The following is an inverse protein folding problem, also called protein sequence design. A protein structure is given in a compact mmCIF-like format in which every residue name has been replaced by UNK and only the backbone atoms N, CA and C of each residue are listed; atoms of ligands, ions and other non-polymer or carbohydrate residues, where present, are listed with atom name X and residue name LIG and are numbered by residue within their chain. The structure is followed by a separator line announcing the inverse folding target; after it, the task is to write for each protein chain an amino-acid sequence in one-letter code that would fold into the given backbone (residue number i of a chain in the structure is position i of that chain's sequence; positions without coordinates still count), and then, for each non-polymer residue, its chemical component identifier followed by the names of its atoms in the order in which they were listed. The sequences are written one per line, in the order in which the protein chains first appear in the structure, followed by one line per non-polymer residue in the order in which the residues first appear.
data_IF_665482000251
#
_entry.id   IF_665482000251
#
_cell.length_a   1.000
_cell.length_b   1.000
_cell.length_c   1.000
_cell.angle_alpha   90.00
_cell.angle_beta   90.00
_cell.angle_gamma   90.00
#
_symmetry.space_group_name_H-M   'P 1'
#
loop_
_entity.id
_entity.type
_entity.pdbx_description
1 polymer ?
#
# COMPACT_ATOMS: atom_id res chain seq x y z
N UNK A 1 -6.50 18.43 8.19
CA UNK A 1 -6.03 17.51 7.40
C UNK A 1 -5.25 16.55 8.38
N UNK A 2 -5.44 15.52 7.91
CA UNK A 2 -5.57 14.09 8.76
C UNK A 2 -4.19 13.68 8.51
N UNK A 3 -3.47 14.56 8.05
CA UNK A 3 -1.61 13.86 7.79
C UNK A 3 -1.08 14.90 8.96
N UNK A 4 -1.82 15.98 9.61
CA UNK A 4 -0.67 16.85 10.63
C UNK A 4 -0.90 16.18 11.56
N UNK A 5 -1.57 15.12 12.20
CA UNK A 5 -2.10 13.96 13.39
C UNK A 5 -0.95 12.99 13.39
N UNK A 6 -0.33 12.40 12.02
CA UNK A 6 0.29 11.16 11.86
C UNK A 6 1.82 11.57 12.14
N UNK A 7 2.40 12.75 12.14
CA UNK A 7 3.69 12.98 12.27
C UNK A 7 4.15 13.35 13.82
N UNK A 8 2.91 13.25 14.51
CA UNK A 8 3.12 14.06 16.26
C UNK A 8 2.95 12.72 17.22
N UNK A 9 4.13 12.37 17.48
CA UNK A 9 4.04 10.95 18.41
C UNK A 9 2.80 11.53 19.74
N UNK A 10 2.63 12.48 20.31
CA UNK A 10 1.67 12.67 21.23
C UNK A 10 0.23 12.02 20.83
N UNK A 11 -0.14 12.45 19.13
CA UNK A 11 -1.55 12.23 18.83
C UNK A 11 -1.32 10.63 18.16
N UNK A 12 -0.39 10.19 18.04
CA UNK A 12 -0.42 8.43 17.61
C UNK A 12 -0.20 7.99 19.11
N UNK A 13 0.34 8.11 20.06
CA UNK A 13 -0.21 7.48 21.22
C UNK A 13 -1.36 8.19 21.68
N UNK A 14 -2.45 8.62 21.36
CA UNK A 14 -3.23 8.95 21.95
C UNK A 14 -4.49 7.94 21.46
N UNK A 15 -4.56 7.97 20.15
CA UNK A 15 -5.21 7.00 19.11
C UNK A 15 -5.26 5.45 19.16
N UNK A 16 -3.46 5.17 19.84
CA UNK A 16 -3.27 3.70 20.19
C UNK A 16 -3.67 3.83 21.44
N UNK A 17 -3.95 4.33 22.36
CA UNK A 17 -4.43 4.28 23.93
C UNK A 17 -6.22 4.08 23.72
N UNK A 18 -6.84 4.85 22.48
CA UNK A 18 -8.36 4.66 21.85
C UNK A 18 -8.28 3.30 21.23
N UNK A 19 -7.76 2.55 21.31
CA UNK A 19 -7.32 0.72 20.22
C UNK A 19 -7.39 1.20 18.94
N UNK A 20 -6.73 1.98 18.64
CA UNK A 20 -6.58 2.38 17.02
C UNK A 20 -5.40 1.12 16.62
N UNK A 21 -5.26 0.47 15.80
CA UNK A 21 -4.53 -0.76 15.19
C UNK A 21 -4.09 -0.43 13.89
N UNK A 22 -5.22 -0.04 13.36
CA UNK A 22 -4.71 0.50 11.60
C UNK A 22 -4.71 2.25 11.32
N UNK A 23 -3.84 2.33 10.97
CA UNK A 23 -3.79 4.20 10.18
C UNK A 23 -3.80 3.83 8.17
N UNK A 24 -5.03 4.74 7.66
CA UNK A 24 -5.01 4.95 6.70
C UNK A 24 -4.12 6.09 6.07
N UNK A 25 -3.57 5.84 5.55
CA UNK A 25 -2.87 7.20 4.92
C UNK A 25 -2.89 7.63 3.34
N UNK A 26 -3.12 8.64 2.55
CA UNK A 26 -3.49 9.07 1.20
C UNK A 26 -2.55 9.56 0.73
N UNK A 27 -1.40 8.85 0.45
CA UNK A 27 0.30 9.31 0.15
C UNK A 27 -0.02 9.47 -1.51
N UNK A 28 -0.79 8.76 -2.13
CA UNK A 28 -1.18 9.52 -3.83
C UNK A 28 -0.28 9.04 -4.88
N UNK A 29 1.18 9.30 -4.23
CA UNK A 29 2.39 9.00 -5.17
C UNK A 29 3.62 9.54 -4.46
N UNK A 30 4.91 9.38 -4.59
CA UNK A 30 5.62 9.73 -4.18
C UNK A 30 6.73 10.57 -4.81
N UNK A 31 6.31 10.77 -6.50
CA UNK A 31 6.62 12.01 -7.04
C UNK A 31 6.22 13.51 -6.00
N UNK A 32 7.14 14.05 -5.91
CA UNK A 32 7.26 15.23 -5.22
C UNK A 32 6.55 16.48 -6.18
N UNK A 33 6.81 16.27 -7.65
CA UNK A 33 6.43 17.20 -8.50
C UNK A 33 4.68 16.80 -9.05
N UNK A 34 4.26 15.50 -8.80
CA UNK A 34 2.96 14.99 -9.26
C UNK A 34 2.06 15.77 -7.81
N UNK A 35 3.00 15.17 -6.27
CA UNK A 35 2.09 15.92 -5.60
C UNK A 35 2.11 17.05 -5.33
N UNK A 36 3.16 17.92 -5.90
CA UNK A 36 2.88 20.05 -6.02
C UNK A 36 1.85 20.29 -6.85
N UNK A 37 1.60 19.65 -8.05
CA UNK A 37 1.03 19.95 -9.17
C UNK A 37 -0.30 19.78 -9.04
N UNK A 38 -1.10 18.65 -8.05
CA UNK A 38 -2.03 17.86 -7.80
C UNK A 38 -2.60 18.63 -6.38
N UNK A 39 -1.84 19.51 -6.26
CA UNK A 39 -2.13 20.25 -4.91
C UNK A 39 -2.08 19.59 -3.39
N UNK A 40 -1.23 18.70 -3.64
CA UNK A 40 -0.99 17.46 -2.39
C UNK A 40 -0.32 18.28 -1.58
N UNK A 41 -0.27 19.28 -0.52
CA UNK A 41 0.48 20.04 0.54
C UNK A 41 1.34 19.09 1.58
N UNK A 42 1.83 17.61 1.04
CA UNK A 42 2.61 17.44 1.78
C UNK A 42 3.98 16.63 0.84
N UNK A 43 4.98 16.40 1.24
CA UNK A 43 6.46 16.51 0.65
C UNK A 43 6.80 14.98 1.40
N UNK A 44 7.55 14.14 0.36
CA UNK A 44 7.83 12.67 0.44
C UNK A 44 8.15 12.55 1.74
N UNK A 45 9.55 13.16 2.23
CA UNK A 45 9.84 13.48 3.70
C UNK A 45 8.66 13.38 4.73
N UNK A 46 7.65 14.15 4.96
CA UNK A 46 6.78 13.76 5.52
C UNK A 46 5.39 12.67 5.26
N UNK A 47 6.14 11.89 4.36
CA UNK A 47 5.21 10.66 4.13
C UNK A 47 6.27 9.49 4.85
N UNK A 48 7.12 9.46 4.53
CA UNK A 48 8.57 9.16 5.02
C UNK A 48 8.41 8.70 7.00
N UNK A 49 8.16 10.06 7.03
CA UNK A 49 8.49 10.32 8.89
C UNK A 49 7.55 9.41 9.26
N UNK A 50 5.73 9.82 8.72
CA UNK A 50 4.62 9.14 9.03
C UNK A 50 4.52 7.80 8.83
N UNK A 51 5.41 7.09 7.87
CA UNK A 51 5.19 5.45 7.98
C UNK A 51 6.26 5.14 9.12
N UNK A 52 7.40 5.75 9.51
CA UNK A 52 8.39 5.47 10.50
C UNK A 52 7.75 5.56 11.81
N UNK A 53 7.38 6.23 12.43
CA UNK A 53 5.94 6.73 13.25
C UNK A 53 5.49 5.56 13.49
N UNK A 54 4.49 5.64 12.31
CA UNK A 54 3.06 4.95 12.21
C UNK A 54 3.95 3.15 12.49
N UNK A 55 4.97 2.62 12.78
CA UNK A 55 5.77 1.54 12.30
C UNK A 55 5.83 1.32 14.17
N UNK A 56 6.80 2.20 14.47
CA UNK A 56 7.26 2.18 15.88
C UNK A 56 6.18 2.59 16.99
N UNK A 57 5.01 2.82 16.36
CA UNK A 57 3.54 2.78 16.79
C UNK A 57 2.70 1.85 17.31
N UNK A 58 3.66 0.67 15.63
CA UNK A 58 2.33 -0.84 16.01
C UNK A 58 1.64 -0.88 15.27
N UNK A 59 1.03 0.52 14.69
CA UNK A 59 0.40 0.23 13.63
C UNK A 59 0.54 -0.79 11.99
N UNK A 60 -0.48 -1.11 12.11
CA UNK A 60 -0.54 -1.20 10.78
C UNK A 60 -0.48 -0.52 9.76
N UNK A 61 -0.11 -0.35 8.44
CA UNK A 61 -0.06 0.90 7.48
C UNK A 61 -0.34 0.46 6.32
N UNK A 62 -2.11 1.10 5.90
CA UNK A 62 -2.85 1.15 4.84
C UNK A 62 -3.01 2.12 4.00
N UNK A 63 -1.70 2.34 2.80
CA UNK A 63 -1.84 3.58 2.21
C UNK A 63 -2.79 3.57 0.91
N UNK A 64 -2.84 4.64 0.46
CA UNK A 64 -3.97 4.78 -0.75
C UNK A 64 -2.96 5.65 -1.75
N UNK A 65 -2.57 4.89 -2.67
CA UNK A 65 -1.75 4.98 -4.19
C UNK A 65 -2.67 5.71 -5.45
N UNK A 66 -2.44 6.38 -5.95
CA UNK A 66 -2.99 6.72 -7.37
C UNK A 66 -2.67 7.09 -8.64
N UNK A 67 -3.12 6.62 -9.45
CA UNK A 67 -2.76 6.16 -10.72
C UNK A 67 -3.05 7.05 -11.68
N UNK A 68 -1.92 7.68 -12.66
CA UNK A 68 -2.82 8.61 -13.16
C UNK A 68 -2.89 10.21 -13.62
N UNK A 69 -2.40 10.87 -12.35
CA UNK A 69 -2.16 12.21 -11.60
C UNK A 69 -2.42 13.20 -12.82
N UNK A 70 -2.51 14.09 -12.64
CA UNK A 70 -1.95 15.60 -13.61
C UNK A 70 -0.67 15.41 -13.59
N UNK A 71 0.17 15.06 -14.93
CA UNK A 71 1.61 15.16 -15.03
C UNK A 71 2.11 13.63 -14.92
N UNK A 72 0.79 12.76 -14.66
CA UNK A 72 1.94 11.33 -14.64
C UNK A 72 1.91 10.66 -16.13
N UNK A 73 2.64 9.80 -16.63
CA UNK A 73 2.79 9.06 -17.28
C UNK A 73 2.72 7.27 -17.23
N UNK A 74 2.55 6.10 -17.58
CA UNK A 74 2.29 5.26 -17.50
C UNK A 74 3.54 4.44 -16.92
N UNK A 75 4.74 4.55 -17.26
CA UNK A 75 5.84 4.69 -16.76
C UNK A 75 6.19 5.08 -15.67
N UNK A 76 5.91 6.80 -15.65
CA UNK A 76 6.38 7.17 -14.43
C UNK A 76 5.52 6.53 -13.09
N UNK A 77 4.22 6.49 -13.24
CA UNK A 77 3.61 5.62 -12.36
C UNK A 77 4.33 4.25 -11.95
N UNK A 78 4.54 3.37 -12.64
CA UNK A 78 4.93 1.97 -12.99
C UNK A 78 6.22 2.43 -11.68
N UNK A 79 7.63 3.41 -11.80
CA UNK A 79 8.49 3.58 -11.26
C UNK A 79 8.53 4.08 -9.77
N UNK A 80 6.82 4.85 -9.79
CA UNK A 80 6.58 5.74 -8.57
C UNK A 80 6.43 4.50 -7.41
N UNK A 81 5.40 3.49 -8.47
CA UNK A 81 5.05 2.56 -7.35
C UNK A 81 6.00 1.36 -6.68
N UNK A 82 6.99 0.90 -7.69
CA UNK A 82 7.74 0.34 -7.42
C UNK A 82 8.62 0.90 -6.48
N UNK A 83 9.11 1.93 -6.71
CA UNK A 83 9.32 2.71 -5.32
C UNK A 83 9.07 2.48 -4.49
N UNK A 84 7.55 2.68 -4.12
CA UNK A 84 6.76 2.68 -3.08
C UNK A 84 6.71 1.55 -2.50
N UNK A 85 6.61 0.06 -2.99
CA UNK A 85 6.52 -0.75 -2.81
C UNK A 85 8.56 -1.62 -2.39
N UNK A 86 9.32 -1.08 -2.62
CA UNK A 86 11.16 -1.87 -2.40
C UNK A 86 11.78 -0.62 -1.56
N UNK A 87 11.07 0.25 -1.76
CA UNK A 87 12.06 1.50 -1.00
C UNK A 87 11.60 1.01 0.73
N UNK A 88 12.70 0.81 1.53
CA UNK A 88 12.54 0.49 3.40
C UNK A 88 11.90 1.40 3.96
N UNK A 89 12.26 2.90 3.30
CA UNK A 89 11.54 4.07 4.13
C UNK A 89 9.45 3.87 3.70
N UNK A 90 9.15 3.31 3.20
CA UNK A 90 7.59 2.89 2.46
C UNK A 90 7.20 1.81 3.00
N UNK A 91 7.25 0.50 1.77
CA UNK A 91 6.88 -0.82 2.09
C UNK A 91 5.58 -0.64 3.09
N UNK A 92 4.04 -0.45 2.68
CA UNK A 92 2.79 -0.44 3.14
C UNK A 92 2.53 -1.59 3.48
N UNK A 93 1.67 -2.36 4.47
CA UNK A 93 1.33 -3.45 5.19
C UNK A 93 -0.19 -3.98 4.29
N UNK A 94 -0.08 -2.53 3.71
CA UNK A 94 -1.56 -2.90 2.94
C UNK A 94 -1.69 -1.70 1.77
N UNK A 95 -2.16 -1.37 0.88
CA UNK A 95 -2.57 -0.60 -0.42
C UNK A 95 -3.70 -0.48 -0.57
N UNK A 96 -4.37 0.28 -1.05
CA UNK A 96 -5.11 0.77 -2.52
C UNK A 96 -5.16 1.53 -3.68
N UNK A 97 -5.25 1.07 -4.83
CA UNK A 97 -4.55 1.46 -6.03
C UNK A 97 -5.71 2.09 -6.69
N UNK A 98 -5.76 3.43 -7.03
CA UNK A 98 -7.14 4.09 -7.56
C UNK A 98 -6.74 4.42 -9.08
N UNK A 99 -7.06 4.41 -10.00
CA UNK A 99 -6.83 5.39 -10.85
C UNK A 99 -7.50 6.84 -11.14
N UNK A 100 -6.85 7.83 -11.43
CA UNK A 100 -7.48 8.88 -11.24
C UNK A 100 -8.92 8.78 -12.49
N UNK A 101 -9.95 9.67 -11.86
CA UNK A 101 -10.89 9.93 -12.93
C UNK A 101 -11.60 11.47 -12.85
N UNK A 102 -12.15 11.72 -13.62
CA UNK A 102 -12.46 13.49 -13.99
C UNK A 102 -14.29 12.96 -13.41
N UNK A 103 -14.31 14.15 -12.30
CA UNK A 103 -15.77 14.39 -11.75
C UNK A 103 -16.01 15.62 -11.96
N UNK A 104 -17.40 15.88 -12.06
CA UNK A 104 -17.58 17.34 -12.04
C UNK A 104 -17.26 18.33 -11.20
N UNK A 105 -16.99 19.49 -11.32
CA UNK A 105 -16.83 20.30 -10.30
C UNK A 105 -15.67 20.26 -10.09
N UNK A 106 -14.28 19.39 -10.17
CA UNK A 106 -13.07 19.14 -10.05
C UNK A 106 -12.12 20.25 -10.67
N UNK A 107 -11.35 20.74 -10.18
CA UNK A 107 -10.13 21.78 -11.24
C UNK A 107 -10.03 20.38 -11.96
N UNK A 108 -9.59 19.54 -12.41
CA UNK A 108 -9.30 18.44 -13.53
C UNK A 108 -10.13 18.53 -14.50
N UNK A 109 -11.33 19.11 -14.23
CA UNK A 109 -11.88 19.44 -15.60
C UNK A 109 -11.69 20.61 -16.47
N UNK A 110 -10.65 21.61 -15.90
CA UNK A 110 -10.48 22.98 -17.02
C UNK A 110 -8.76 22.29 -17.49
N UNK A 111 -8.29 21.19 -16.66
CA UNK A 111 -6.81 20.60 -17.54
C UNK A 111 -7.70 19.84 -18.59
N UNK A 112 -8.27 19.13 -18.28
CA UNK A 112 -9.35 18.05 -19.15
C UNK A 112 -8.99 19.16 -20.64
N UNK A 113 -9.88 19.56 -20.48
CA UNK A 113 -10.67 21.02 -21.39
C UNK A 113 -9.54 21.85 -22.27
N UNK A 114 -8.44 21.55 -21.44
CA UNK A 114 -7.43 22.71 -22.24
C UNK A 114 -6.08 20.88 -22.81
N UNK A 115 -6.46 19.89 -22.51
CA UNK A 115 -5.85 19.17 -23.04
C UNK A 115 -4.15 18.62 -22.44
N UNK A 116 -4.26 18.96 -21.10
CA UNK A 116 -3.24 18.86 -20.15
C UNK A 116 -3.22 17.70 -19.40
N UNK A 117 -4.48 16.87 -19.48
CA UNK A 117 -4.76 15.76 -18.39
C UNK A 117 -5.74 14.95 -19.66
N UNK A 118 -5.54 13.74 -19.62
CA UNK A 118 -6.52 12.32 -20.17
C UNK A 118 -6.39 11.32 -19.25
N UNK A 119 -7.68 10.69 -19.22
CA UNK A 119 -7.48 9.52 -18.84
C UNK A 119 -6.41 8.51 -19.40
N UNK A 120 -5.87 7.02 -18.91
CA UNK A 120 -5.07 6.39 -19.26
C UNK A 120 -6.02 5.46 -20.17
N UNK A 121 -5.41 5.03 -21.27
CA UNK A 121 -6.30 3.88 -21.95
C UNK A 121 -6.88 2.53 -21.33
N UNK A 122 -7.69 2.44 -21.49
CA UNK A 122 -7.79 0.39 -20.77
C UNK A 122 -6.68 -0.34 -20.99
N UNK A 123 -5.77 -0.37 -22.02
CA UNK A 123 -4.81 -0.98 -22.59
C UNK A 123 -4.03 -0.23 -21.46
N UNK A 124 -3.40 0.51 -20.89
CA UNK A 124 -2.28 1.66 -20.44
C UNK A 124 -2.21 1.39 -18.57
N UNK A 125 -3.64 1.89 -18.94
CA UNK A 125 -3.99 1.27 -17.50
C UNK A 125 -4.17 0.05 -17.01
N UNK A 126 -4.45 -1.34 -17.69
CA UNK A 126 -4.18 -2.93 -17.39
C UNK A 126 -2.82 -3.03 -17.49
N UNK A 127 -2.52 -2.46 -18.14
CA UNK A 127 -0.44 -2.90 -18.00
C UNK A 127 0.25 -2.32 -16.75
N UNK A 128 0.26 -1.37 -16.30
CA UNK A 128 0.30 -0.37 -15.35
C UNK A 128 -0.22 -1.50 -14.24
N UNK A 129 -1.23 -1.68 -14.01
CA UNK A 129 -1.55 -2.19 -12.62
C UNK A 129 -1.39 -3.71 -12.45
N UNK A 130 -1.11 -4.62 -13.91
CA UNK A 130 -0.26 -5.99 -14.19
C UNK A 130 0.94 -5.50 -13.95
N UNK A 131 1.68 -5.00 -13.73
CA UNK A 131 3.27 -4.47 -13.55
C UNK A 131 3.41 -4.13 -11.76
N UNK A 132 2.18 -3.64 -11.42
CA UNK A 132 1.83 -3.35 -9.86
C UNK A 132 1.94 -4.65 -9.01
N UNK A 133 1.05 -5.03 -9.81
CA UNK A 133 0.75 -6.25 -8.85
C UNK A 133 2.00 -6.92 -8.84
N UNK A 134 2.66 -7.52 -9.86
CA UNK A 134 3.97 -8.50 -9.83
C UNK A 134 4.95 -7.81 -8.71
N UNK A 135 5.36 -6.34 -9.10
CA UNK A 135 6.49 -5.83 -7.73
C UNK A 135 6.28 -5.47 -6.67
N UNK A 136 4.47 -6.10 -6.58
CA UNK A 136 3.94 -5.82 -4.88
C UNK A 136 4.68 -6.88 -4.20
N UNK A 137 5.52 -6.78 -2.80
CA UNK A 137 6.38 -7.91 -2.60
C UNK A 137 5.06 -8.76 -1.34
N UNK A 138 5.42 -10.13 -1.00
CA UNK A 138 4.87 -11.18 -0.14
C UNK A 138 3.75 -10.75 1.06
N UNK A 139 4.59 -9.48 1.60
CA UNK A 139 3.60 -9.34 2.49
C UNK A 139 2.75 -7.89 2.38
N UNK A 140 2.58 -7.32 1.42
CA UNK A 140 1.59 -6.28 1.17
C UNK A 140 0.54 -6.99 0.27
N UNK A 141 -0.80 -6.40 0.88
CA UNK A 141 -2.12 -6.69 0.51
C UNK A 141 -2.60 -5.59 -0.60
N UNK A 142 -2.82 -5.62 -1.54
CA UNK A 142 -3.31 -4.72 -2.22
C UNK A 142 -4.98 -5.38 -2.31
N UNK A 143 -5.92 -4.17 -1.00
CA UNK A 143 -7.17 -4.51 -0.53
C UNK A 143 -7.93 -4.17 -1.91
N UNK A 144 -7.71 -2.94 -2.71
CA UNK A 144 -8.65 -1.97 -3.74
C UNK A 144 -8.19 -1.79 -5.14
N UNK A 145 -8.43 -2.05 -5.97
CA UNK A 145 -8.03 -1.59 -7.23
C UNK A 145 -8.97 -0.67 -8.24
N UNK A 146 -9.92 -0.25 -7.46
CA UNK A 146 -11.43 0.54 -7.76
C UNK A 146 -11.45 1.55 -6.66
N UNK A 147 -12.18 2.57 -7.41
CA UNK A 147 -12.93 4.06 -6.78
C UNK A 147 -13.22 3.96 -5.86
N UNK A 148 -13.61 4.73 -5.08
CA UNK A 148 -14.40 4.60 -3.68
C UNK A 148 -16.03 5.58 -3.99
N UNK A 149 -16.09 6.23 -5.03
CA UNK A 149 -17.11 6.94 -5.26
C UNK A 149 -18.12 5.83 -6.43
N UNK A 150 -19.41 6.72 -6.50
CA UNK A 150 -20.09 6.02 -8.05
C UNK A 150 -19.41 5.86 -9.51
N UNK A 151 -20.38 4.88 -10.46
CA UNK A 151 -19.18 4.98 -11.62
C UNK A 151 -20.28 6.60 -12.41
N UNK A 152 -21.29 6.48 -11.66
CA UNK A 152 -22.32 7.99 -12.36
C UNK A 152 -21.72 9.38 -11.81
N UNK A 153 -20.83 8.99 -10.89
CA UNK A 153 -20.11 10.88 -10.64
C UNK A 153 -18.57 10.82 -11.67
N UNK A 154 -18.26 10.24 -12.38
CA UNK A 154 -17.44 9.77 -13.41
C UNK A 154 -17.59 10.70 -14.83
N UNK A 155 -17.17 11.53 -15.23
CA UNK A 155 -17.23 12.18 -16.51
C UNK A 155 -16.54 11.28 -17.55
N UNK A 156 -15.33 11.27 -17.13
CA UNK A 156 -14.20 10.59 -17.99
C UNK A 156 -13.32 9.64 -17.26
N UNK A 157 -13.09 8.58 -17.58
CA UNK A 157 -11.64 7.59 -17.06
C UNK A 157 -12.50 5.84 -16.44
N UNK A 158 -12.18 5.25 -15.83
CA UNK A 158 -12.30 4.03 -15.49
C UNK A 158 -13.80 4.14 -14.89
N UNK A 159 -14.51 3.03 -15.44
CA UNK A 159 -15.90 3.10 -15.04
C UNK A 159 -16.50 1.23 -14.48
N UNK A 160 -15.40 0.61 -14.64
CA UNK A 160 -15.44 -0.74 -14.78
C UNK A 160 -15.06 -1.71 -13.59
N UNK A 161 -16.15 -2.17 -12.66
CA UNK A 161 -16.54 -2.39 -11.47
C UNK A 161 -15.67 -3.67 -11.19
N UNK A 162 -15.28 -4.47 -12.23
CA UNK A 162 -14.56 -5.25 -12.31
C UNK A 162 -12.88 -5.59 -12.70
N UNK A 163 -12.76 -4.27 -12.04
CA UNK A 163 -11.06 -3.47 -12.79
C UNK A 163 -10.07 -4.98 -12.57
N UNK A 164 -9.98 -5.51 -11.13
CA UNK A 164 -9.40 -6.37 -10.64
C UNK A 164 -9.36 -7.82 -11.52
N UNK A 165 -10.38 -7.96 -11.58
CA UNK A 165 -10.87 -9.57 -12.82
C UNK A 165 -9.76 -9.01 -13.84
N UNK A 166 -9.98 -8.05 -14.60
CA UNK A 166 -9.62 -7.10 -15.96
C UNK A 166 -7.95 -7.33 -15.66
N UNK A 167 -6.90 -6.99 -14.90
CA UNK A 167 -5.58 -6.99 -14.74
C UNK A 167 -5.57 -8.86 -14.39
N UNK A 168 -6.04 -9.26 -13.85
CA UNK A 168 -5.93 -11.15 -13.48
C UNK A 168 -6.08 -11.46 -15.17
N UNK A 169 -6.77 -11.46 -15.38
CA UNK A 169 -7.25 -11.94 -16.65
C UNK A 169 -5.52 -11.84 -17.90
N UNK A 170 -5.43 -10.19 -17.68
CA UNK A 170 -4.06 -9.46 -18.07
C UNK A 170 -3.05 -10.57 -17.55
N UNK A 171 -2.39 -11.04 -16.66
CA UNK A 171 -1.42 -11.30 -16.33
C UNK A 171 -1.58 -12.97 -16.86
N UNK A 172 -2.66 -13.54 -16.61
CA UNK A 172 -3.07 -14.85 -17.03
C UNK A 172 -2.61 -14.79 -18.60
N UNK A 173 -2.49 -13.84 -19.59
CA UNK A 173 -2.01 -13.86 -20.77
C UNK A 173 -0.83 -13.53 -20.65
N UNK A 174 -0.14 -13.11 -20.53
CA UNK A 174 1.51 -13.16 -20.07
C UNK A 174 1.87 -14.29 -19.80
N UNK A 175 1.36 -15.25 -19.02
CA UNK A 175 2.11 -16.77 -18.74
C UNK A 175 3.15 -16.42 -17.97
N UNK A 176 3.78 -17.58 -17.55
CA UNK A 176 4.11 -17.95 -16.52
C UNK A 176 5.44 -17.42 -16.05
N UNK A 177 5.73 -16.50 -16.77
CA UNK A 177 6.69 -15.26 -16.00
C UNK A 177 6.14 -14.07 -15.22
N UNK A 178 5.02 -13.64 -14.90
CA UNK A 178 4.65 -13.52 -14.17
C UNK A 178 4.14 -14.21 -12.65
N UNK A 179 5.59 -13.82 -11.90
CA UNK A 179 4.74 -14.93 -10.29
C UNK A 179 4.05 -13.28 -9.67
N UNK A 180 3.35 -13.92 -8.94
CA UNK A 180 2.59 -12.66 -8.11
C UNK A 180 2.72 -13.22 -6.75
N UNK A 181 2.84 -12.14 -6.16
CA UNK A 181 3.40 -12.66 -4.62
C UNK A 181 2.34 -12.16 -3.74
N UNK A 182 1.61 -10.89 -3.52
CA UNK A 182 0.95 -10.06 -3.23
C UNK A 182 0.02 -10.94 -2.27
N UNK A 183 -0.56 -10.98 -0.94
CA UNK A 183 -1.41 -11.25 0.20
C UNK A 183 -2.66 -11.89 -0.69
N UNK A 184 -3.31 -10.91 -1.33
CA UNK A 184 -4.42 -11.17 -1.89
C UNK A 184 -4.88 -12.33 -2.73
N UNK A 185 -4.08 -12.33 -3.76
CA UNK A 185 -3.64 -13.53 -4.83
C UNK A 185 -3.55 -14.60 -4.15
N UNK A 186 -3.00 -14.82 -3.02
CA UNK A 186 -2.36 -15.93 -2.20
C UNK A 186 -3.62 -16.43 -1.41
N UNK A 187 -4.29 -15.73 -0.99
CA UNK A 187 -5.27 -16.15 0.57
C UNK A 187 -6.09 -17.67 0.20
N UNK A 188 -5.68 -18.36 0.75
CA UNK A 188 -6.99 -19.53 1.00
C UNK A 188 -8.19 -19.09 0.76
N UNK A 189 -8.64 -20.43 -0.20
CA UNK A 189 -10.30 -20.15 -0.64
C UNK A 189 -11.23 -20.58 0.99
N UNK A 190 -12.36 -20.65 0.58
CA UNK A 190 -13.59 -20.62 1.47
C UNK A 190 -13.56 -22.29 1.64
N UNK A 191 -13.01 -23.14 0.54
CA UNK A 191 -13.17 -24.37 0.98
C UNK A 191 -11.80 -25.15 2.12
N UNK A 192 -10.77 -23.72 2.35
CA UNK A 192 -10.35 -23.70 3.65
C UNK A 192 -8.98 -24.87 2.97
N UNK A 193 -7.90 -25.21 3.57
CA UNK A 193 -6.40 -25.30 3.77
C UNK A 193 -6.50 -26.74 4.24
N UNK A 194 -6.06 -28.22 4.55
CA UNK A 194 -5.56 -29.16 5.36
C UNK A 194 -4.52 -28.86 5.88
N UNK A 195 -4.60 -28.92 7.70
CA UNK A 195 -4.11 -27.98 8.55
C UNK A 195 -2.52 -28.92 8.82
N UNK A 196 -2.26 -30.68 8.00
CA UNK A 196 -1.61 -30.89 8.45
C UNK A 196 -0.26 -30.81 7.42
N UNK A 197 -0.45 -30.04 6.54
CA UNK A 197 -0.02 -30.01 5.35
C UNK A 197 0.66 -28.41 5.20
N UNK A 198 0.16 -27.43 6.39
CA UNK A 198 0.80 -25.98 6.42
C UNK A 198 2.24 -25.99 7.24
N UNK A 199 2.52 -25.15 6.50
CA UNK A 199 4.77 -24.85 6.87
C UNK A 199 4.36 -23.50 7.50
N UNK A 200 5.55 -23.28 7.91
CA UNK A 200 5.52 -21.90 8.39
C UNK A 200 6.74 -21.44 7.38
N UNK A 201 6.51 -20.53 7.12
CA UNK A 201 7.54 -19.48 5.94
C UNK A 201 8.01 -18.54 6.72
N UNK A 202 9.27 -18.57 6.91
CA UNK A 202 9.95 -17.38 7.23
C UNK A 202 10.66 -16.40 6.61
N UNK A 203 10.67 -16.60 5.12
CA UNK A 203 12.04 -15.90 4.44
C UNK A 203 11.70 -14.64 4.06
N UNK A 204 10.36 -14.01 4.48
CA UNK A 204 10.20 -12.92 4.62
C UNK A 204 10.02 -11.84 5.53
N UNK A 205 11.50 -11.43 5.24
CA UNK A 205 12.44 -10.04 6.16
C UNK A 205 12.34 -8.76 5.05
N UNK A 206 12.56 -7.69 5.89
CA UNK A 206 12.73 -6.75 5.63
C UNK A 206 13.34 -5.42 6.16
N UNK A 207 13.94 -4.65 6.13
CA UNK A 207 14.46 -3.39 7.01
C UNK A 207 13.80 -1.91 6.13
N UNK A 208 13.70 -1.25 7.12
CA UNK A 208 13.39 0.44 7.37
C UNK A 208 14.32 1.06 7.97
N UNK A 209 14.20 2.35 7.87
CA UNK A 209 14.41 3.19 8.43
C UNK A 209 15.08 3.42 10.25
N UNK A 210 13.81 2.33 10.57
CA UNK A 210 13.63 2.59 12.31
C UNK A 210 13.34 1.16 12.80
N UNK A 211 12.78 0.38 11.82
CA UNK A 211 12.64 -1.18 12.24
C UNK A 211 13.20 -2.25 11.33
N UNK A 212 13.40 -3.37 12.16
CA UNK A 212 13.65 -4.64 11.09
C UNK A 212 12.16 -5.20 10.89
N UNK A 213 11.60 -5.57 9.74
CA UNK A 213 10.08 -6.53 9.90
C UNK A 213 10.23 -7.46 9.75
N UNK A 214 9.98 -8.78 10.10
CA UNK A 214 9.19 -9.75 9.83
C UNK A 214 7.81 -10.33 9.63
N UNK A 215 7.33 -10.96 8.29
CA UNK A 215 6.42 -11.41 8.16
C UNK A 215 6.24 -13.00 8.06
N UNK A 216 5.44 -13.51 9.32
CA UNK A 216 5.94 -15.01 9.36
C UNK A 216 4.30 -15.85 8.86
N UNK A 217 4.71 -16.65 8.01
CA UNK A 217 2.79 -16.94 7.01
C UNK A 217 2.98 -18.24 7.00
N UNK A 218 1.94 -18.94 7.75
CA UNK A 218 1.80 -20.57 6.93
C UNK A 218 0.75 -20.46 5.76
N UNK A 219 1.64 -21.63 5.48
CA UNK A 219 1.51 -21.66 3.60
C UNK A 219 1.20 -23.20 3.44
N UNK A 220 0.27 -23.29 2.37
CA UNK A 220 0.22 -24.61 1.65
C UNK A 220 1.11 -25.11 0.90
N UNK A 221 1.61 -26.04 0.26
CA UNK A 221 2.48 -26.67 -0.64
C UNK A 221 2.67 -26.06 -1.65
N UNK A 222 0.52 -25.37 -2.10
CA UNK A 222 1.12 -24.60 -3.31
C UNK A 222 1.31 -22.93 -3.21
N UNK A 223 1.59 -22.25 -1.84
CA UNK A 223 2.31 -20.98 -1.58
C UNK A 223 0.93 -20.16 -0.82
N UNK A 224 -0.02 -21.00 -1.04
CA UNK A 224 -1.31 -19.76 -0.68
C UNK A 224 -1.43 -19.92 1.01
N UNK A 225 -1.49 -18.78 1.44
CA UNK A 225 -1.48 -18.64 2.73
C UNK A 225 -2.93 -18.60 3.32
N UNK A 226 -2.94 -19.10 4.68
CA UNK A 226 -3.92 -19.63 5.39
C UNK A 226 -3.50 -18.69 6.78
N UNK A 227 -3.20 -17.83 7.11
CA UNK A 227 -2.44 -17.20 8.23
C UNK A 227 -1.29 -16.40 8.26
N UNK A 228 -0.95 -15.48 9.21
CA UNK A 228 -0.01 -14.49 9.05
C UNK A 228 0.53 -13.58 10.45
N UNK A 229 1.65 -13.68 10.42
CA UNK A 229 2.07 -12.12 11.74
C UNK A 229 3.10 -11.54 10.85
N UNK A 230 2.93 -10.30 11.28
CA UNK A 230 3.68 -9.21 11.31
C UNK A 230 4.46 -8.89 12.56
N UNK A 231 6.03 -9.47 12.38
CA UNK A 231 6.61 -8.80 13.33
C UNK A 231 7.31 -7.67 13.43
N UNK A 232 7.87 -6.40 14.81
CA UNK A 232 8.40 -5.23 14.07
C UNK A 232 9.29 -5.70 15.35
N UNK A 233 10.77 -4.85 14.72
CA UNK A 233 11.92 -5.20 16.03
C UNK A 233 12.10 -3.82 15.68
N UNK A 234 11.95 -2.86 16.83
CA UNK A 234 12.66 -1.39 16.42
C UNK A 234 14.55 -1.49 16.52
N UNK A 235 14.66 -0.67 15.58
CA UNK A 235 16.16 -0.25 15.72
C UNK A 235 16.49 0.45 17.07
N UNK A 236 17.70 -0.22 17.85
CA UNK A 236 17.77 0.11 19.11
C UNK A 236 18.19 1.56 19.43
N UNK A 237 18.97 1.90 18.65
CA UNK A 237 20.01 3.18 18.46
C UNK A 237 19.08 3.75 18.29
N UNK A 238 17.98 3.84 17.37
CA UNK A 238 16.92 4.86 16.94
C UNK A 238 15.78 5.33 18.16
N UNK A 239 15.64 4.14 18.61
CA UNK A 239 14.48 4.32 19.98
C UNK A 239 15.21 4.86 21.33
N UNK A 240 16.47 4.39 21.46
CA UNK A 240 16.85 4.80 22.25
C UNK A 240 17.40 6.38 22.57
N UNK A 241 17.55 6.99 21.14
CA UNK A 241 17.91 8.31 20.88
C UNK A 241 16.74 9.46 21.01
N UNK A 242 14.97 8.54 21.05
CA UNK A 242 13.97 9.25 20.76
C UNK A 242 13.37 8.85 22.33
N UNK A 243 13.74 8.07 23.01
CA UNK A 243 12.80 7.64 24.34
C UNK A 243 11.60 8.24 24.86
N UNK A 244 11.92 9.84 24.94
CA UNK A 244 11.02 10.82 25.36
C UNK A 244 9.79 11.01 24.19
N UNK A 245 9.76 10.19 23.24
CA UNK A 245 9.13 10.53 21.72
C UNK A 245 8.07 9.83 21.73
N UNK A 246 8.98 8.34 22.03
CA UNK A 246 8.46 6.80 21.73
C UNK A 246 7.51 6.20 22.54
N UNK A 247 6.42 5.50 22.39
CA UNK A 247 5.52 4.75 23.73
C UNK A 247 6.88 3.13 23.73
N UNK A 248 7.83 3.21 22.87
CA UNK A 248 8.33 1.49 22.89
C UNK A 248 9.67 1.56 23.03
N UNK A 249 10.52 0.89 24.23
CA UNK A 249 11.65 1.00 24.76
C UNK A 249 12.09 -0.05 23.71
N UNK A 250 14.04 0.14 23.52
CA UNK A 250 14.91 -0.61 22.57
C UNK A 250 14.77 -1.88 22.39
N UNK A 251 14.44 -2.53 24.05
CA UNK A 251 14.73 -4.07 23.72
C UNK A 251 13.12 -4.86 23.56
N UNK A 252 12.05 -3.66 23.10
CA UNK A 252 10.42 -4.63 22.89
C UNK A 252 10.72 -4.80 21.29
N UNK A 253 10.22 -5.52 20.67
CA UNK A 253 9.97 -6.05 19.71
C UNK A 253 8.08 -6.02 19.68
N UNK A 254 7.12 -5.74 18.51
CA UNK A 254 5.70 -5.11 18.83
C UNK A 254 5.22 -6.12 17.43
N UNK A 255 4.08 -7.29 17.89
CA UNK A 255 3.15 -7.63 17.14
C UNK A 255 2.30 -6.67 16.14
N UNK A 256 2.34 -6.45 15.15
CA UNK A 256 1.10 -5.32 14.71
C UNK A 256 0.20 -5.61 14.02
N UNK A 257 0.42 -6.87 13.34
CA UNK A 257 -0.95 -7.62 13.02
C UNK A 257 -0.95 -9.15 13.38
N UNK A 258 -1.86 -9.73 13.17
CA UNK A 258 -2.43 -11.31 13.45
C UNK A 258 -3.38 -11.69 12.28
N UNK A 259 -3.56 -12.66 11.52
CA UNK A 259 -4.62 -12.73 10.82
C UNK A 259 -4.67 -14.27 10.21
N UNK A 260 -5.91 -14.65 10.26
CA UNK A 260 -5.93 -16.07 10.00
C UNK A 260 -7.28 -16.48 9.18
N UNK A 261 -6.99 -17.15 7.95
CA UNK A 261 -8.15 -17.01 6.70
C UNK A 261 -8.92 -18.37 6.75
N UNK A 262 -10.11 -18.02 7.08
CA UNK A 262 -11.04 -19.72 7.31
C UNK A 262 -12.24 -19.01 6.54
#
# INVERSE_FOLDING_TARGET
SEMCIRDRPQALTLIRRLGCTKIQMGIQSLDQHLLDINERRISVAQIERAFSLARLFGFKIHAHFMLNLLGATPEGDKRDYERFMTEGAFMPDEVKVYPCALIEGSRLVGCYERGEWRPYTEEELLDVLADDIVVTPAFCRISRMIRDFSSDDIMVGNKKPNLRQLVENRLAARGEGAVVREIRYREISTAGADLDELSLDEEVAYETPVTYERFLQWVTPRGKIAGFLRLSLPDHSFVAAHADELPTTPDEAMIREVHVYG
#
